data_IF_940191195952
#
_entry.id   IF_940191195952
#
_cell.length_a   1.000
_cell.length_b   1.000
_cell.length_c   1.000
_cell.angle_alpha   90.00
_cell.angle_beta   90.00
_cell.angle_gamma   90.00
#
_symmetry.space_group_name_H-M   'P 1'
#
loop_
_entity.id
_entity.type
_entity.pdbx_description
1 polymer ?
#
# COMPACT_ATOMS: atom_id res chain seq x y z
N UNK A 1 -16.13 -1.66 -10.46
CA UNK A 1 -15.90 -3.43 -10.41
C UNK A 1 -17.05 -4.18 -10.57
N UNK A 2 -18.37 -4.16 -11.87
CA UNK A 2 -19.49 -4.61 -11.81
C UNK A 2 -19.20 -6.27 -11.40
N UNK A 3 -19.10 -6.32 -10.00
CA UNK A 3 -19.60 -7.88 -9.84
C UNK A 3 -21.33 -7.98 -9.91
N UNK A 4 -21.66 -8.24 -11.27
CA UNK A 4 -23.01 -7.88 -11.75
C UNK A 4 -23.18 -9.53 -12.89
N UNK A 5 -22.96 -10.60 -12.54
CA UNK A 5 -23.47 -11.72 -13.36
C UNK A 5 -23.69 -12.63 -12.34
N UNK A 6 -24.11 -13.21 -11.68
CA UNK A 6 -24.95 -14.32 -10.98
C UNK A 6 -24.76 -14.20 -8.92
N UNK A 7 -26.25 -14.54 -8.87
CA UNK A 7 -26.12 -14.49 -7.11
C UNK A 7 -25.11 -15.54 -6.29
N UNK A 8 -24.77 -15.71 -6.94
CA UNK A 8 -23.43 -17.17 -6.14
C UNK A 8 -22.23 -16.13 -5.93
N UNK A 9 -21.40 -15.12 -7.16
CA UNK A 9 -20.69 -14.39 -6.66
C UNK A 9 -21.13 -13.27 -5.82
N UNK A 10 -22.59 -13.15 -5.28
CA UNK A 10 -22.84 -11.89 -4.67
C UNK A 10 -22.65 -12.77 -3.42
N UNK A 11 -23.06 -14.45 -3.16
CA UNK A 11 -23.13 -14.74 -1.46
C UNK A 11 -21.21 -15.11 -1.09
N UNK A 12 -20.31 -14.85 -2.38
CA UNK A 12 -18.86 -14.76 -2.38
C UNK A 12 -18.57 -13.43 -1.86
N UNK A 13 -18.66 -12.74 -2.51
CA UNK A 13 -18.41 -11.39 -1.86
C UNK A 13 -18.63 -11.03 -0.71
N UNK A 14 -20.29 -11.69 -0.33
CA UNK A 14 -20.39 -11.26 1.22
C UNK A 14 -19.36 -12.09 2.49
N UNK A 15 -19.20 -13.04 1.93
CA UNK A 15 -18.43 -14.00 2.63
C UNK A 15 -17.31 -14.02 2.74
N UNK A 16 -16.12 -13.38 1.57
CA UNK A 16 -14.96 -12.67 1.50
C UNK A 16 -14.86 -11.71 2.01
N UNK A 17 -15.87 -10.60 2.09
CA UNK A 17 -16.19 -9.16 2.80
C UNK A 17 -16.37 -9.45 4.51
N UNK A 18 -16.78 -10.53 4.87
CA UNK A 18 -16.86 -10.98 6.46
C UNK A 18 -15.70 -11.60 7.12
N UNK A 19 -15.65 -11.74 8.23
CA UNK A 19 -14.56 -12.14 8.99
C UNK A 19 -14.39 -13.67 9.44
N UNK A 20 -15.50 -14.62 8.14
CA UNK A 20 -15.49 -16.08 8.23
C UNK A 20 -14.91 -16.80 7.22
N UNK A 21 -13.59 -17.10 7.88
CA UNK A 21 -13.03 -18.30 7.11
C UNK A 21 -14.05 -19.38 6.63
N UNK A 22 -14.58 -19.86 7.54
CA UNK A 22 -15.73 -20.87 7.55
C UNK A 22 -16.41 -21.14 6.05
N UNK A 23 -17.15 -20.22 6.41
CA UNK A 23 -18.36 -19.49 4.91
C UNK A 23 -17.46 -19.69 3.34
N UNK A 24 -16.21 -19.19 3.61
CA UNK A 24 -14.82 -19.31 2.26
C UNK A 24 -15.11 -20.76 2.31
N UNK A 25 -14.12 -21.48 3.11
CA UNK A 25 -14.10 -22.68 3.08
C UNK A 25 -14.81 -23.23 2.96
N UNK A 26 -15.92 -23.49 3.19
CA UNK A 26 -17.26 -24.37 2.69
C UNK A 26 -17.62 -23.79 1.21
N UNK A 27 -18.03 -22.56 1.00
CA UNK A 27 -18.40 -22.38 -0.51
C UNK A 27 -17.31 -23.21 -1.38
N UNK A 28 -15.58 -22.99 -1.75
CA UNK A 28 -14.55 -23.56 -1.82
C UNK A 28 -14.81 -24.87 -2.26
N UNK A 29 -15.14 -25.38 -1.46
CA UNK A 29 -15.82 -27.08 -0.92
C UNK A 29 -17.00 -27.45 -1.99
N UNK A 30 -17.67 -26.73 -1.98
CA UNK A 30 -18.71 -26.90 -3.07
C UNK A 30 -19.29 -25.82 -4.11
N UNK A 31 -17.99 -25.81 -4.82
CA UNK A 31 -18.10 -24.23 -5.49
C UNK A 31 -19.13 -24.99 -6.49
N UNK A 32 -20.39 -23.80 -6.86
CA UNK A 32 -20.87 -23.77 -8.49
C UNK A 32 -19.78 -23.64 -9.64
N UNK A 33 -20.98 -24.42 -10.75
CA UNK A 33 -19.77 -24.41 -12.04
C UNK A 33 -19.66 -23.03 -12.45
N UNK A 34 -18.20 -22.22 -12.64
CA UNK A 34 -18.17 -20.97 -12.67
C UNK A 34 -17.08 -21.22 -14.28
N UNK A 35 -17.19 -20.22 -14.87
CA UNK A 35 -16.34 -20.16 -16.10
C UNK A 35 -14.89 -19.66 -15.80
N UNK A 36 -13.75 -19.63 -16.81
CA UNK A 36 -12.54 -19.30 -16.09
C UNK A 36 -12.76 -17.80 -15.82
N UNK A 37 -13.09 -16.78 -16.46
CA UNK A 37 -13.28 -15.51 -16.16
C UNK A 37 -14.38 -15.59 -14.68
N UNK A 38 -15.00 -15.90 -14.23
CA UNK A 38 -15.32 -16.17 -13.49
C UNK A 38 -14.43 -16.16 -11.64
N UNK A 39 -14.08 -17.77 -12.20
CA UNK A 39 -12.41 -17.78 -11.32
C UNK A 39 -11.67 -16.84 -11.11
N UNK A 40 -11.23 -15.84 -12.01
CA UNK A 40 -10.55 -15.30 -11.87
C UNK A 40 -10.69 -13.77 -11.43
N UNK A 41 -12.27 -13.60 -11.32
CA UNK A 41 -13.11 -12.58 -10.66
C UNK A 41 -12.74 -12.83 -8.72
N UNK A 42 -13.46 -14.17 -8.64
CA UNK A 42 -13.30 -14.76 -7.71
C UNK A 42 -11.59 -14.58 -6.71
N UNK A 43 -10.58 -14.94 -7.66
CA UNK A 43 -8.69 -14.67 -7.12
C UNK A 43 -8.78 -13.42 -6.90
N UNK A 44 -9.54 -12.47 -7.63
CA UNK A 44 -9.02 -11.03 -7.45
C UNK A 44 -10.02 -10.69 -5.78
N UNK A 45 -10.77 -10.97 -6.16
CA UNK A 45 -12.28 -10.62 -4.65
C UNK A 45 -11.01 -10.99 -3.47
N UNK A 46 -10.87 -12.90 -3.44
CA UNK A 46 -9.80 -12.84 -2.26
C UNK A 46 -8.75 -12.46 -2.32
N UNK A 47 -7.81 -12.11 -3.07
CA UNK A 47 -6.83 -11.21 -3.06
C UNK A 47 -6.81 -10.00 -2.18
N UNK A 48 -7.77 -9.15 -2.89
CA UNK A 48 -8.78 -7.96 -2.45
C UNK A 48 -9.17 -7.96 -0.91
N UNK A 49 -9.28 -8.92 -0.68
CA UNK A 49 -9.77 -9.60 0.99
C UNK A 49 -9.00 -10.05 1.94
N UNK A 50 -7.45 -10.10 1.16
CA UNK A 50 -6.58 -10.30 2.24
C UNK A 50 -6.37 -12.41 2.59
N UNK A 51 -6.92 -13.15 1.54
CA UNK A 51 -7.21 -14.17 1.53
C UNK A 51 -6.42 -15.09 0.25
N UNK A 52 -5.07 -14.84 1.13
CA UNK A 52 -4.25 -15.63 -0.33
C UNK A 52 -4.26 -16.38 -0.63
N UNK A 53 -4.45 -17.90 0.17
CA UNK A 53 -4.53 -19.38 -0.19
C UNK A 53 -6.25 -19.27 -1.30
N UNK A 54 -7.30 -18.80 -0.66
CA UNK A 54 -8.30 -18.77 -1.59
C UNK A 54 -8.45 -18.20 -3.13
N UNK A 55 -7.30 -17.48 -2.88
CA UNK A 55 -6.79 -16.33 -4.33
C UNK A 55 -6.14 -17.52 -5.27
N UNK A 56 -4.89 -18.18 -4.30
CA UNK A 56 -4.43 -19.15 -5.16
C UNK A 56 -5.19 -19.77 -5.65
N UNK A 57 -5.76 -20.67 -5.06
CA UNK A 57 -6.74 -21.67 -5.12
C UNK A 57 -7.90 -21.68 -6.72
N UNK A 58 -8.45 -20.34 -6.36
CA UNK A 58 -9.22 -19.90 -7.46
C UNK A 58 -8.19 -19.39 -8.72
N UNK A 59 -6.95 -18.78 -8.44
CA UNK A 59 -6.09 -18.34 -9.93
C UNK A 59 -5.91 -19.85 -10.72
N UNK A 60 -5.90 -20.76 -9.82
CA UNK A 60 -5.23 -22.14 -10.59
C UNK A 60 -6.43 -22.92 -11.22
N UNK A 61 -7.76 -22.52 -10.34
CA UNK A 61 -9.42 -23.17 -11.14
C UNK A 61 -9.69 -22.39 -12.68
N UNK A 62 -9.36 -21.17 -12.50
CA UNK A 62 -9.32 -20.09 -13.70
C UNK A 62 -8.36 -20.79 -14.57
N UNK A 63 -7.04 -21.24 -14.69
CA UNK A 63 -6.24 -21.49 -15.48
C UNK A 63 -6.44 -22.76 -15.96
N UNK A 64 -7.05 -23.92 -15.18
CA UNK A 64 -7.14 -25.20 -15.43
C UNK A 64 -8.13 -25.33 -16.93
N UNK A 65 -9.01 -24.23 -16.56
CA UNK A 65 -10.33 -24.10 -17.62
C UNK A 65 -10.08 -23.32 -18.83
N UNK A 66 -9.02 -22.22 -18.87
CA UNK A 66 -8.12 -21.87 -19.83
C UNK A 66 -6.62 -21.67 -19.65
N UNK A 67 -6.01 -22.66 -20.40
CA UNK A 67 -4.73 -22.89 -20.00
C UNK A 67 -3.32 -21.95 -20.62
N UNK A 68 -4.38 -21.48 -21.56
CA UNK A 68 -3.45 -20.63 -22.78
C UNK A 68 -4.06 -19.26 -22.69
N UNK A 69 -5.21 -18.82 -21.81
CA UNK A 69 -5.44 -17.56 -21.55
C UNK A 69 -4.27 -16.39 -20.83
N UNK A 70 -3.19 -15.47 -21.57
CA UNK A 70 -2.34 -14.92 -21.11
C UNK A 70 -2.82 -14.05 -20.07
N UNK A 71 -4.00 -13.47 -19.87
CA UNK A 71 -4.90 -12.37 -18.81
C UNK A 71 -4.97 -13.39 -17.54
N UNK A 72 -5.13 -14.65 -17.37
CA UNK A 72 -5.27 -15.54 -16.26
C UNK A 72 -3.92 -16.17 -15.99
N UNK A 73 -2.99 -16.43 -17.16
CA UNK A 73 -1.62 -16.34 -16.82
C UNK A 73 -1.25 -15.60 -15.61
N UNK A 74 -1.07 -13.89 -16.19
CA UNK A 74 -0.59 -13.03 -15.26
C UNK A 74 -1.45 -13.08 -14.01
N UNK A 75 -2.72 -13.28 -14.23
CA UNK A 75 -3.00 -12.89 -12.86
C UNK A 75 -3.03 -13.71 -11.79
N UNK A 76 -2.61 -15.30 -12.41
CA UNK A 76 -1.94 -16.51 -11.66
C UNK A 76 -0.74 -15.86 -11.23
N UNK A 77 0.57 -15.59 -12.25
CA UNK A 77 1.70 -15.36 -11.29
C UNK A 77 1.81 -13.96 -10.70
N UNK A 78 0.75 -13.28 -10.97
CA UNK A 78 0.75 -11.67 -9.65
C UNK A 78 0.14 -12.45 -8.50
N UNK A 79 -0.89 -13.71 -8.21
CA UNK A 79 -0.91 -14.19 -6.94
C UNK A 79 0.20 -14.83 -6.25
N UNK A 80 0.67 -15.88 -7.01
CA UNK A 80 1.94 -16.14 -7.07
C UNK A 80 2.87 -15.52 -5.55
N UNK A 81 3.16 -14.15 -6.56
CA UNK A 81 3.92 -12.67 -6.15
C UNK A 81 3.61 -13.08 -4.69
N UNK A 82 2.84 -12.58 -4.69
CA UNK A 82 1.84 -12.05 -3.24
C UNK A 82 1.76 -13.74 -2.24
N UNK A 83 2.09 -14.51 -2.51
CA UNK A 83 1.81 -15.75 -1.55
C UNK A 83 3.52 -15.99 -1.81
N UNK A 84 4.75 -15.54 -2.28
CA UNK A 84 5.85 -15.21 -1.90
C UNK A 84 6.83 -16.23 -2.78
N UNK A 85 5.89 -17.11 -3.86
CA UNK A 85 6.28 -17.97 -4.87
C UNK A 85 6.58 -17.62 -5.91
N UNK A 86 7.79 -16.60 -5.77
CA UNK A 86 8.90 -15.78 -6.76
C UNK A 86 9.03 -16.32 -8.10
N UNK A 87 9.19 -17.76 -8.06
CA UNK A 87 10.71 -18.45 -9.20
C UNK A 87 9.02 -19.11 -9.89
N UNK A 88 8.05 -19.50 -9.59
CA UNK A 88 6.76 -19.59 -9.81
C UNK A 88 6.07 -18.70 -10.52
N UNK A 89 5.99 -17.49 -10.05
CA UNK A 89 5.16 -15.83 -10.02
C UNK A 89 6.61 -16.16 -12.14
N UNK A 90 7.77 -16.16 -11.36
CA UNK A 90 8.15 -15.70 -13.09
C UNK A 90 8.34 -15.93 -13.94
N UNK A 91 8.25 -17.72 -13.83
CA UNK A 91 7.21 -18.72 -14.85
C UNK A 91 6.10 -18.50 -15.47
N UNK A 92 5.27 -17.98 -14.78
CA UNK A 92 4.02 -17.84 -15.48
C UNK A 92 3.99 -16.58 -15.95
N UNK A 93 4.75 -15.39 -15.36
CA UNK A 93 4.57 -14.02 -16.07
C UNK A 93 5.46 -14.56 -17.36
N UNK A 94 6.07 -14.96 -17.26
CA UNK A 94 7.13 -15.27 -19.08
C UNK A 94 6.12 -16.13 -19.61
N UNK A 95 5.59 -16.97 -19.89
CA UNK A 95 4.36 -17.82 -20.23
C UNK A 95 3.60 -16.91 -21.14
N UNK A 96 2.64 -15.95 -20.02
CA UNK A 96 2.13 -14.45 -20.47
C UNK A 96 2.47 -13.67 -21.46
N UNK A 97 3.70 -12.98 -21.21
CA UNK A 97 4.72 -12.49 -21.77
C UNK A 97 4.76 -13.15 -23.58
N UNK A 98 5.11 -13.97 -23.15
CA UNK A 98 5.21 -14.94 -24.47
C UNK A 98 4.04 -14.61 -25.57
N UNK A 99 2.57 -14.74 -25.29
CA UNK A 99 1.99 -14.56 -25.81
C UNK A 99 1.36 -13.23 -26.15
N UNK A 100 1.20 -12.29 -25.35
CA UNK A 100 1.44 -10.34 -25.45
C UNK A 100 2.54 -10.06 -24.50
N UNK A 101 3.18 -9.99 -25.12
CA UNK A 101 5.04 -8.87 -24.99
C UNK A 101 4.17 -7.68 -24.35
N UNK A 102 3.24 -6.93 -24.84
CA UNK A 102 3.16 -5.51 -24.64
C UNK A 102 1.79 -5.50 -23.39
N UNK A 103 1.87 -6.42 -22.57
CA UNK A 103 0.75 -6.33 -21.36
C UNK A 103 2.01 -5.67 -19.96
N UNK A 104 1.48 -4.21 -20.07
CA UNK A 104 2.53 -3.53 -19.45
C UNK A 104 2.43 -4.44 -17.78
N UNK A 105 1.18 -4.51 -17.23
CA UNK A 105 1.39 -4.53 -16.03
C UNK A 105 2.06 -6.25 -15.67
N UNK A 106 1.79 -6.64 -16.45
CA UNK A 106 2.36 -8.35 -16.28
C UNK A 106 3.72 -7.92 -16.48
N UNK A 107 4.62 -7.37 -17.32
CA UNK A 107 6.24 -6.84 -17.58
C UNK A 107 6.91 -5.92 -16.48
N UNK A 108 5.99 -5.01 -15.89
CA UNK A 108 6.04 -4.57 -14.20
C UNK A 108 6.63 -5.19 -13.16
N UNK A 109 5.63 -6.35 -13.07
CA UNK A 109 5.32 -7.31 -12.29
C UNK A 109 6.75 -8.41 -12.19
N UNK A 110 6.80 -8.44 -13.88
CA UNK A 110 8.04 -9.44 -13.91
C UNK A 110 9.59 -9.11 -14.06
N UNK A 111 9.53 -7.62 -14.12
CA UNK A 111 10.24 -6.68 -14.11
C UNK A 111 11.05 -6.39 -12.53
N UNK A 112 9.86 -6.67 -11.55
CA UNK A 112 10.28 -6.30 -10.09
C UNK A 112 10.65 -8.08 -9.37
N UNK A 113 10.89 -9.17 -9.93
CA UNK A 113 11.43 -10.23 -10.06
C UNK A 113 12.78 -10.22 -10.37
N UNK A 114 13.95 -10.82 -9.95
CA UNK A 114 15.05 -11.13 -10.33
C UNK A 114 15.43 -11.75 -11.85
N UNK A 115 16.19 -11.46 -12.68
CA UNK A 115 15.98 -11.98 -13.18
C UNK A 115 17.67 -12.14 -14.29
N UNK A 116 17.67 -13.40 -14.76
CA UNK A 116 19.84 -13.87 -15.40
C UNK A 116 19.56 -12.53 -16.51
N UNK A 117 18.12 -12.21 -17.14
CA UNK A 117 18.91 -11.32 -18.96
C UNK A 117 17.53 -10.55 -18.86
N UNK A 118 18.37 -9.24 -17.79
CA UNK A 118 17.49 -7.96 -17.57
C UNK A 118 17.86 -7.27 -19.01
N UNK A 119 19.30 -7.13 -19.30
CA UNK A 119 19.12 -6.76 -21.17
C UNK A 119 18.45 -6.98 -21.84
N UNK A 120 18.14 -8.59 -22.37
CA UNK A 120 17.75 -8.97 -23.39
C UNK A 120 16.07 -8.32 -23.37
N UNK A 121 15.78 -8.42 -21.91
CA UNK A 121 14.48 -8.04 -21.69
C UNK A 121 13.99 -6.34 -22.00
N UNK A 122 15.15 -5.44 -21.18
CA UNK A 122 15.03 -4.19 -21.68
C UNK A 122 15.39 -3.24 -23.00
N UNK A 123 15.95 -4.29 -24.04
CA UNK A 123 16.16 -4.22 -24.94
C UNK A 123 14.76 -4.84 -25.98
N UNK A 124 14.09 -5.73 -25.59
CA UNK A 124 12.48 -5.89 -25.64
C UNK A 124 11.27 -4.98 -25.79
N UNK A 125 11.69 -4.60 -24.49
CA UNK A 125 10.49 -3.11 -24.07
C UNK A 125 10.85 -2.15 -25.06
N UNK A 126 12.18 -1.64 -25.21
CA UNK A 126 12.65 -0.52 -25.76
C UNK A 126 12.09 -0.85 -27.12
N UNK A 127 12.18 -2.00 -27.28
CA UNK A 127 11.22 -2.34 -29.02
C UNK A 127 10.09 -1.83 -29.45
N UNK A 128 9.20 -2.85 -28.21
CA UNK A 128 7.98 -2.94 -28.02
C UNK A 128 7.40 -1.46 -28.25
N UNK A 129 7.96 -0.55 -27.33
CA UNK A 129 7.92 1.14 -26.84
C UNK A 129 7.77 2.22 -28.17
N UNK A 130 8.40 1.63 -28.78
CA UNK A 130 9.04 2.63 -30.48
C UNK A 130 8.71 1.54 -31.35
N UNK A 131 8.25 0.80 -31.40
CA UNK A 131 7.81 0.16 -32.74
C UNK A 131 6.38 -0.28 -32.86
N UNK A 132 5.79 -0.62 -31.65
CA UNK A 132 4.47 -0.60 -31.34
C UNK A 132 2.92 0.47 -31.31
N UNK A 133 1.83 0.29 -31.56
CA UNK A 133 1.11 1.24 -30.88
C UNK A 133 0.65 0.44 -29.78
N UNK A 134 1.11 0.54 -28.70
CA UNK A 134 0.71 0.01 -27.68
C UNK A 134 -0.21 1.32 -26.60
N UNK A 135 -1.70 0.82 -26.27
CA UNK A 135 -2.57 1.61 -24.76
C UNK A 135 -1.50 2.34 -24.43
N UNK A 136 -2.30 3.69 -24.08
CA UNK A 136 -0.97 4.47 -22.84
C UNK A 136 -1.04 4.03 -21.51
N UNK A 137 -1.86 3.11 -21.05
CA UNK A 137 -1.64 2.89 -19.97
C UNK A 137 -1.00 1.54 -19.83
N UNK A 138 -1.11 0.48 -20.46
CA UNK A 138 0.23 -0.39 -20.78
C UNK A 138 1.58 0.39 -21.30
N UNK A 139 1.90 1.61 -22.05
CA UNK A 139 2.72 2.28 -22.32
C UNK A 139 3.41 2.79 -20.70
N UNK A 140 2.99 3.26 -20.04
CA UNK A 140 3.28 3.88 -18.49
C UNK A 140 3.81 2.38 -18.22
N UNK A 141 2.91 1.54 -17.71
CA UNK A 141 3.77 0.12 -17.29
C UNK A 141 4.65 -0.30 -17.76
N UNK A 142 5.39 -0.32 -19.29
CA UNK A 142 6.08 -0.41 -20.06
C UNK A 142 7.36 0.08 -19.61
N UNK A 143 7.10 1.59 -19.33
CA UNK A 143 8.76 2.38 -19.20
C UNK A 143 8.85 2.52 -17.83
N UNK A 144 8.10 1.83 -17.12
CA UNK A 144 8.64 1.58 -15.50
C UNK A 144 9.27 0.29 -15.16
N UNK A 145 8.52 -0.80 -16.09
CA UNK A 145 9.81 -1.82 -16.33
C UNK A 145 10.50 -1.76 -17.17
N UNK A 146 10.88 -0.92 -17.96
CA UNK A 146 11.97 -0.95 -18.58
C UNK A 146 13.04 -0.44 -17.37
N UNK A 147 12.61 1.03 -16.56
CA UNK A 147 13.15 1.23 -15.56
C UNK A 147 13.98 0.17 -15.02
N UNK A 148 13.04 -0.37 -14.22
CA UNK A 148 13.57 -1.94 -13.59
C UNK A 148 14.47 -2.35 -13.90
N UNK A 149 14.26 -2.90 -15.39
CA UNK A 149 15.75 -3.92 -15.67
C UNK A 149 16.95 -2.77 -15.81
N UNK A 150 16.62 -1.38 -15.87
CA UNK A 150 17.81 -0.62 -16.20
C UNK A 150 18.50 -0.44 -15.11
N UNK A 151 17.63 -0.60 -13.77
CA UNK A 151 18.20 -0.35 -12.64
C UNK A 151 18.68 -1.61 -11.78
N UNK A 152 18.21 -2.82 -12.40
CA UNK A 152 19.01 -4.08 -12.46
C UNK A 152 20.77 -4.07 -12.80
N UNK A 153 20.92 -3.71 -13.91
CA UNK A 153 21.50 -3.27 -14.54
C UNK A 153 22.74 -2.92 -14.07
N UNK A 154 22.11 -1.70 -13.14
CA UNK A 154 23.31 -0.38 -12.60
C UNK A 154 22.92 1.11 -13.91
N UNK A 155 22.63 0.92 -15.04
CA UNK A 155 22.50 1.77 -15.74
C UNK A 155 21.12 3.17 -15.21
N UNK A 156 22.06 3.65 -14.22
CA UNK A 156 21.16 4.90 -13.63
C UNK A 156 20.59 5.90 -14.48
N UNK A 157 20.94 6.32 -15.68
CA UNK A 157 20.90 7.19 -16.75
C UNK A 157 20.04 6.86 -17.35
N UNK A 158 19.91 5.76 -17.55
CA UNK A 158 18.55 5.16 -18.75
C UNK A 158 17.52 4.94 -17.53
N UNK A 159 17.79 4.43 -16.68
CA UNK A 159 17.00 4.04 -15.65
C UNK A 159 16.06 5.49 -15.24
N UNK A 160 16.47 6.45 -15.61
CA UNK A 160 15.92 7.74 -15.18
C UNK A 160 15.13 8.29 -16.55
N UNK A 161 15.44 8.08 -17.23
CA UNK A 161 15.36 8.47 -18.85
C UNK A 161 14.25 7.76 -19.02
N UNK A 162 13.74 6.58 -18.43
CA UNK A 162 12.34 5.55 -18.77
C UNK A 162 11.47 5.75 -17.22
N UNK A 163 12.00 6.26 -16.33
CA UNK A 163 11.29 6.45 -15.32
C UNK A 163 10.38 7.85 -15.84
N UNK A 164 11.51 8.88 -15.77
CA UNK A 164 10.93 10.36 -16.28
C UNK A 164 9.48 10.27 -17.95
N UNK A 165 9.90 9.49 -18.09
CA UNK A 165 9.12 9.02 -19.79
C UNK A 165 7.75 8.63 -19.11
N UNK A 166 8.15 7.59 -17.87
CA UNK A 166 6.49 6.69 -17.56
C UNK A 166 5.87 7.86 -16.65
N UNK A 167 6.92 8.40 -16.10
CA UNK A 167 5.85 9.21 -14.67
C UNK A 167 5.64 10.70 -15.50
N UNK A 168 5.81 11.23 -16.39
CA UNK A 168 5.32 12.11 -17.22
C UNK A 168 4.15 11.67 -17.87
N UNK A 169 3.95 10.47 -18.73
CA UNK A 169 3.29 9.85 -19.40
C UNK A 169 1.52 9.86 -18.41
N UNK A 170 1.97 9.40 -17.40
CA UNK A 170 1.10 8.84 -16.44
C UNK A 170 0.38 10.46 -15.89
N UNK A 171 1.24 11.28 -15.74
CA UNK A 171 1.08 12.57 -14.97
C UNK A 171 -0.17 13.21 -15.75
N UNK A 172 0.34 13.31 -17.22
CA UNK A 172 -0.58 13.58 -18.38
C UNK A 172 -2.41 13.18 -18.52
N UNK A 173 -1.98 11.72 -17.61
CA UNK A 173 -3.69 10.81 -17.76
C UNK A 173 -4.51 11.19 -16.66
N UNK A 174 -4.38 12.79 -16.22
CA UNK A 174 -5.55 12.88 -15.12
C UNK A 174 -4.95 14.40 -14.66
N UNK A 175 -6.03 15.32 -14.03
CA UNK A 175 -5.62 16.71 -13.11
C UNK A 175 -5.32 16.77 -11.79
N UNK A 176 -4.09 16.88 -11.69
CA UNK A 176 -3.96 17.43 -10.46
C UNK A 176 -3.23 18.14 -9.96
N UNK A 177 -3.73 19.25 -9.18
CA UNK A 177 -3.11 20.71 -7.75
C UNK A 177 -2.53 20.56 -7.39
N UNK A 178 -0.93 20.17 -7.05
CA UNK A 178 -0.25 20.31 -5.87
C UNK A 178 -0.57 21.25 -4.65
N UNK A 179 -0.97 22.44 -5.32
CA UNK A 179 -1.63 23.42 -4.03
C UNK A 179 -2.30 23.34 -3.41
N UNK A 180 -3.95 22.42 -3.88
CA UNK A 180 -4.62 21.75 -2.97
C UNK A 180 -4.25 21.11 -2.03
N UNK A 181 -3.67 20.32 -1.91
CA UNK A 181 -2.89 19.37 -0.97
C UNK A 181 -2.26 20.12 -0.08
N UNK A 182 -1.25 21.40 -0.67
CA UNK A 182 -0.41 22.20 0.25
C UNK A 182 -1.55 22.78 1.04
N UNK A 183 -2.49 23.66 0.68
CA UNK A 183 -3.86 24.00 0.87
C UNK A 183 -4.27 23.12 2.39
N UNK A 184 -4.61 21.77 1.88
CA UNK A 184 -5.39 21.15 2.61
C UNK A 184 -4.52 21.00 3.89
N UNK A 185 -3.06 20.41 3.78
CA UNK A 185 -1.77 19.85 4.94
C UNK A 185 -1.53 21.47 5.66
N UNK A 186 -2.07 22.54 5.35
CA UNK A 186 -2.07 23.82 5.90
C UNK A 186 -3.09 23.76 6.44
N UNK A 187 -4.38 24.05 6.55
CA UNK A 187 -5.39 23.82 6.93
C UNK A 187 -5.73 22.66 8.01
N UNK A 188 -5.17 21.65 8.18
CA UNK A 188 -4.96 20.29 9.18
C UNK A 188 -3.67 20.53 10.03
N UNK A 189 -2.81 21.85 9.93
CA UNK A 189 -2.17 22.30 10.79
C UNK A 189 -2.48 23.25 11.72
N UNK A 190 -3.30 24.21 10.79
CA UNK A 190 -3.69 25.51 11.66
C UNK A 190 -5.20 24.92 12.14
N UNK A 191 -5.62 23.96 11.97
CA UNK A 191 -7.10 23.36 12.89
C UNK A 191 -6.85 23.11 14.22
N UNK A 192 -7.79 23.46 15.19
CA UNK A 192 -8.33 23.05 16.60
C UNK A 192 -8.26 21.22 16.14
N UNK A 193 -7.52 21.06 17.42
CA UNK A 193 -7.64 19.70 16.99
C UNK A 193 -8.88 18.81 17.89
N UNK A 194 -9.33 17.93 17.95
CA UNK A 194 -10.43 17.41 18.99
C UNK A 194 -9.73 16.95 19.93
N UNK A 195 -10.50 17.15 21.65
CA UNK A 195 -10.13 16.43 22.65
C UNK A 195 -10.34 15.14 22.71
N UNK A 196 -9.05 14.78 22.77
CA UNK A 196 -8.23 13.45 23.02
C UNK A 196 -9.23 12.75 23.98
N UNK A 197 -10.20 11.50 24.00
CA UNK A 197 -10.31 10.75 25.43
C UNK A 197 -9.58 10.12 26.07
N UNK A 198 -9.91 9.79 27.35
CA UNK A 198 -9.17 8.51 27.75
C UNK A 198 -9.85 7.62 27.65
N UNK A 199 -9.23 6.54 27.16
CA UNK A 199 -9.34 4.96 27.28
C UNK A 199 -10.17 4.50 28.81
N UNK A 200 -11.13 4.11 28.47
CA UNK A 200 -11.81 3.69 29.71
C UNK A 200 -11.34 2.57 29.62
N UNK A 201 -10.28 2.48 30.66
CA UNK A 201 -9.70 0.97 30.55
C UNK A 201 -10.47 -0.63 30.94
N UNK A 202 -10.59 -1.34 30.64
CA UNK A 202 -11.46 -2.49 31.13
C UNK A 202 -12.48 -2.77 29.84
N UNK A 203 -11.63 -3.12 28.20
CA UNK A 203 -12.22 -3.85 27.51
C UNK A 203 -11.22 -4.88 27.22
N UNK A 204 -11.97 -6.33 27.00
CA UNK A 204 -11.11 -7.34 26.64
C UNK A 204 -11.14 -7.56 24.67
N UNK A 205 -11.44 -6.55 24.36
CA UNK A 205 -11.37 -6.37 22.96
C UNK A 205 -10.09 -6.17 22.54
N UNK A 206 -10.08 -6.25 21.06
CA UNK A 206 -8.84 -6.11 20.24
C UNK A 206 -8.62 -4.70 20.12
N UNK A 207 -7.50 -4.16 19.71
CA UNK A 207 -6.78 -2.95 19.89
C UNK A 207 -6.65 -2.46 18.47
N UNK A 208 -6.51 -1.43 18.08
CA UNK A 208 -6.13 -1.09 16.78
C UNK A 208 -5.19 -0.23 16.88
N UNK A 209 -3.85 -0.90 16.40
CA UNK A 209 -2.70 -0.77 15.53
C UNK A 209 -2.15 0.22 14.50
N UNK A 210 -2.30 1.46 14.75
CA UNK A 210 -2.09 2.16 13.14
C UNK A 210 -0.37 2.36 13.01
N UNK A 211 0.00 1.88 11.78
CA UNK A 211 1.43 1.97 11.15
C UNK A 211 1.10 2.78 9.98
N UNK A 212 1.60 4.18 10.21
CA UNK A 212 1.46 4.96 9.40
C UNK A 212 2.65 6.28 8.90
N UNK A 213 2.78 6.92 7.88
CA UNK A 213 3.55 7.48 7.52
C UNK A 213 3.21 7.91 5.91
N UNK A 214 4.30 8.19 4.80
CA UNK A 214 4.29 8.63 3.36
C UNK A 214 4.27 6.56 3.40
N UNK A 215 4.12 6.49 2.18
CA UNK A 215 4.47 4.90 1.55
C UNK A 215 5.95 4.95 1.19
N UNK A 216 6.45 3.73 1.09
CA UNK A 216 7.89 3.24 1.46
C UNK A 216 8.79 4.26 2.35
N UNK A 217 8.70 4.46 3.08
CA UNK A 217 9.16 4.06 4.73
C UNK A 217 9.37 3.01 5.71
N UNK A 218 9.10 1.90 5.13
CA UNK A 218 9.24 0.86 5.92
C UNK A 218 8.18 0.75 6.86
N UNK A 219 6.87 1.25 6.48
CA UNK A 219 5.33 0.76 6.99
C UNK A 219 5.35 -1.01 7.20
N UNK A 220 5.53 -1.95 5.87
CA UNK A 220 5.56 -2.73 6.18
C UNK A 220 6.72 -3.79 6.44
N UNK A 221 7.60 -3.49 6.79
CA UNK A 221 8.52 -4.11 7.54
C UNK A 221 8.50 -3.92 9.31
N UNK A 222 7.90 -2.97 9.64
CA UNK A 222 7.30 -3.09 10.69
C UNK A 222 6.37 -3.82 11.04
N UNK A 223 5.37 -3.77 10.31
CA UNK A 223 3.73 -4.88 9.97
C UNK A 223 4.66 -5.62 10.37
N UNK A 224 5.38 -6.61 9.28
CA UNK A 224 5.74 -8.13 9.14
C UNK A 224 6.26 -8.13 10.71
N UNK A 225 7.36 -7.48 11.15
CA UNK A 225 7.96 -7.95 12.07
C UNK A 225 7.43 -7.63 13.37
N UNK A 226 6.53 -6.70 13.70
CA UNK A 226 5.24 -6.99 14.70
C UNK A 226 4.44 -8.15 14.89
N UNK A 227 4.05 -8.01 13.72
CA UNK A 227 3.03 -9.49 13.38
C UNK A 227 3.53 -10.75 13.61
N UNK A 228 4.82 -10.74 13.54
CA UNK A 228 5.69 -12.17 13.85
C UNK A 228 5.38 -12.74 15.75
N UNK A 229 4.21 -12.13 16.43
CA UNK A 229 4.23 -12.18 17.93
C UNK A 229 2.93 -12.59 17.81
N UNK A 230 2.48 -13.84 18.85
CA UNK A 230 0.94 -14.97 18.50
C UNK A 230 0.22 -13.25 18.86
N UNK A 231 0.41 -12.78 20.02
CA UNK A 231 -0.82 -11.80 20.20
C UNK A 231 -1.12 -10.56 19.07
N UNK A 232 -0.11 -10.46 17.88
CA UNK A 232 -0.64 -9.58 17.15
C UNK A 232 -1.01 -9.84 15.67
N UNK A 233 -1.69 -9.18 15.09
CA UNK A 233 -2.06 -10.05 13.54
C UNK A 233 -1.96 -8.28 12.57
N UNK A 234 -1.17 -8.66 11.52
CA UNK A 234 -1.41 -7.86 10.40
C UNK A 234 -2.61 -8.29 9.83
N UNK A 235 -3.27 -7.16 9.54
CA UNK A 235 -4.14 -6.56 8.76
C UNK A 235 -3.79 -5.63 7.53
N UNK A 236 -3.11 -5.77 7.17
CA UNK A 236 -2.48 -4.95 5.84
C UNK A 236 -3.28 -3.73 6.06
N UNK A 237 -3.31 -3.07 4.16
CA UNK A 237 -3.77 -1.89 4.03
C UNK A 237 -5.28 -1.88 4.12
N UNK A 238 -5.99 -1.07 5.46
CA UNK A 238 -7.66 -1.09 5.52
C UNK A 238 -8.01 -0.08 4.85
N UNK A 239 -8.81 0.00 4.34
CA UNK A 239 -9.83 1.34 3.77
C UNK A 239 -11.19 1.71 4.92
N UNK A 240 -11.32 1.19 5.96
CA UNK A 240 -12.15 0.87 6.86
C UNK A 240 -12.20 2.36 7.59
N UNK A 241 -11.06 3.02 7.91
CA UNK A 241 -11.62 4.39 8.78
C UNK A 241 -11.76 5.31 7.87
N UNK A 242 -11.39 5.35 6.95
CA UNK A 242 -11.49 6.47 5.97
C UNK A 242 -12.99 6.31 5.40
N UNK A 243 -13.58 5.25 4.94
CA UNK A 243 -14.68 4.81 4.66
C UNK A 243 -15.93 5.41 6.02
N UNK A 244 -15.46 5.29 7.26
CA UNK A 244 -16.33 5.75 8.75
C UNK A 244 -16.07 6.90 7.84
N UNK A 245 -15.59 7.49 8.33
CA UNK A 245 -15.21 9.29 8.26
C UNK A 245 -16.07 9.39 6.97
N UNK A 246 -15.61 8.84 5.53
CA UNK A 246 -16.87 9.39 4.51
C UNK A 246 -18.25 9.20 4.81
N UNK A 247 -18.79 7.95 5.48
CA UNK A 247 -20.29 7.80 5.55
C UNK A 247 -20.82 8.43 6.82
N UNK A 248 -19.84 9.21 7.72
CA UNK A 248 -19.99 9.98 8.47
C UNK A 248 -20.73 11.48 8.12
N UNK A 249 -19.28 11.86 7.62
CA UNK A 249 -19.13 13.07 6.83
C UNK A 249 -20.90 13.21 5.71
N UNK A 250 -20.98 12.15 4.94
CA UNK A 250 -22.10 12.19 4.59
C UNK A 250 -23.52 12.33 5.35
N UNK A 251 -23.24 11.29 6.28
CA UNK A 251 -25.00 11.45 7.05
C UNK A 251 -24.74 12.89 7.67
N UNK A 252 -24.08 13.28 8.39
CA UNK A 252 -24.00 14.62 8.94
C UNK A 252 -23.75 15.95 8.29
N UNK A 253 -23.29 16.27 7.26
CA UNK A 253 -23.38 17.24 6.02
C UNK A 253 -23.82 16.90 4.66
N UNK A 254 -24.25 15.93 4.50
CA UNK A 254 -24.76 15.47 3.04
C UNK A 254 -23.91 15.92 1.78
N UNK A 255 -23.45 17.25 1.52
CA UNK A 255 -22.96 17.61 0.03
C UNK A 255 -21.04 17.72 -0.02
N UNK A 256 -20.78 17.18 -0.88
CA UNK A 256 -19.09 17.51 -0.47
C UNK A 256 -18.70 18.84 -0.44
N UNK A 257 -17.75 18.69 0.58
CA UNK A 257 -17.19 20.54 0.60
C UNK A 257 -16.79 20.79 -0.94
N UNK A 258 -16.76 21.79 -1.13
CA UNK A 258 -16.20 23.23 -1.74
C UNK A 258 -14.71 23.10 -1.85
N UNK A 259 -14.25 23.20 -0.31
CA UNK A 259 -12.70 24.00 -0.25
C UNK A 259 -11.72 23.05 1.31
N UNK A 260 -10.57 22.79 1.02
CA UNK A 260 -10.11 22.23 2.14
C UNK A 260 -10.18 23.08 3.31
N UNK A 261 -10.09 24.34 3.09
CA UNK A 261 -10.82 24.84 4.46
C UNK A 261 -12.19 24.67 5.35
N UNK A 262 -12.97 24.31 3.91
CA UNK A 262 -14.16 23.89 4.69
C UNK A 262 -14.36 22.34 4.74
N UNK A 263 -13.78 21.58 4.36
CA UNK A 263 -13.55 20.21 4.51
C UNK A 263 -12.95 20.05 6.05
N UNK A 264 -11.96 20.86 6.27
CA UNK A 264 -11.09 20.16 7.79
C UNK A 264 -12.13 20.80 8.60
N UNK A 265 -12.95 22.51 8.59
CA UNK A 265 -13.73 22.55 9.74
C UNK A 265 -14.69 21.64 10.07
N UNK A 266 -15.37 21.11 8.85
CA UNK A 266 -16.39 20.22 9.02
C UNK A 266 -16.06 18.48 9.68
N UNK A 267 -14.45 18.05 8.88
CA UNK A 267 -14.42 16.70 9.19
C UNK A 267 -13.70 17.19 10.90
N UNK A 268 -13.21 17.87 11.51
CA UNK A 268 -12.99 17.71 12.59
C UNK A 268 -13.52 18.00 13.64
N UNK A 269 -15.31 18.28 13.59
CA UNK A 269 -16.71 18.65 13.66
C UNK A 269 -17.71 17.20 14.11
N UNK A 270 -17.33 16.55 13.29
CA UNK A 270 -17.69 15.02 13.44
C UNK A 270 -17.59 14.26 14.37
N UNK A 271 -19.08 13.57 14.74
CA UNK A 271 -19.39 12.71 15.78
C UNK A 271 -18.48 11.45 15.84
N UNK A 272 -16.99 11.43 15.96
CA UNK A 272 -16.03 10.16 16.09
C UNK A 272 -16.54 9.58 16.94
N UNK A 273 -17.48 9.58 17.99
CA UNK A 273 -17.81 8.32 18.42
C UNK A 273 -18.70 7.54 18.01
N UNK A 274 -19.32 7.86 16.75
CA UNK A 274 -19.90 6.98 15.60
C UNK A 274 -19.04 6.38 14.39
N UNK A 275 -17.67 7.48 14.28
CA UNK A 275 -16.86 6.90 13.23
C UNK A 275 -15.96 5.93 14.09
N UNK A 276 -15.56 5.92 15.21
CA UNK A 276 -14.63 4.25 16.00
C UNK A 276 -15.99 3.28 15.45
N UNK A 277 -16.66 3.50 16.46
CA UNK A 277 -17.94 2.47 16.13
C UNK A 277 -18.06 1.63 14.72
N UNK A 278 -18.14 2.49 14.19
CA UNK A 278 -18.11 1.43 12.47
C UNK A 278 -17.16 1.10 12.04
N UNK A 279 -15.82 1.81 12.08
CA UNK A 279 -14.21 1.12 12.09
C UNK A 279 -14.21 -0.15 12.86
N UNK A 280 -14.95 -0.39 14.66
CA UNK A 280 -14.43 -1.26 15.19
C UNK A 280 -15.42 -2.19 14.33
N UNK A 281 -16.49 -1.99 14.21
CA UNK A 281 -17.62 -2.88 13.44
C UNK A 281 -17.16 -3.96 12.11
N UNK A 282 -16.49 -2.90 11.41
CA UNK A 282 -15.78 -3.23 10.13
C UNK A 282 -14.52 -4.26 10.09
N UNK A 283 -13.92 -4.20 11.42
CA UNK A 283 -12.29 -4.44 11.92
C UNK A 283 -12.68 -5.72 12.82
N UNK A 284 -13.95 -6.27 13.01
CA UNK A 284 -14.38 -7.57 14.07
C UNK A 284 -13.64 -8.35 13.39
N UNK A 285 -13.35 -8.37 12.48
CA UNK A 285 -12.39 -9.94 11.51
C UNK A 285 -11.17 -10.12 12.53
N UNK A 286 -10.51 -9.11 12.72
CA UNK A 286 -8.99 -9.10 13.61
C UNK A 286 -9.39 -9.08 14.65
N UNK A 287 -10.73 -9.35 15.80
CA UNK A 287 -10.86 -9.02 17.11
C UNK A 287 -10.76 -10.34 17.92
N UNK A 288 -10.01 -11.23 17.74
CA UNK A 288 -9.30 -12.22 18.03
C UNK A 288 -7.99 -12.08 18.74
N UNK A 289 -7.26 -11.53 18.47
CA UNK A 289 -5.97 -10.42 18.68
C UNK A 289 -5.98 -10.12 19.49
N UNK A 290 -5.13 -10.10 20.40
CA UNK A 290 -4.73 -8.55 21.24
C UNK A 290 -4.74 -7.61 21.12
N UNK A 291 -4.19 -7.25 19.41
CA UNK A 291 -3.43 -5.84 18.57
C UNK A 291 -4.32 -6.45 17.39
N UNK A 292 -4.32 -5.74 16.75
CA UNK A 292 -4.28 -6.14 14.84
C UNK A 292 -4.02 -4.54 14.12
N UNK A 293 -2.99 -5.03 13.63
CA UNK A 293 -2.71 -4.07 12.56
C UNK A 293 -3.26 -3.37 11.64
N UNK A 294 -3.27 -2.06 11.71
CA UNK A 294 -3.72 -1.57 10.26
C UNK A 294 -3.21 -0.61 9.74
N UNK A 295 -2.15 -1.05 8.82
CA UNK A 295 -0.99 -0.73 8.07
C UNK A 295 -1.46 0.15 6.51
N UNK A 296 -1.94 1.34 6.81
CA UNK A 296 -2.37 2.43 5.55
C UNK A 296 -1.65 3.59 5.90
N UNK A 297 -0.78 3.74 5.16
CA UNK A 297 -0.02 5.19 5.38
C UNK A 297 -0.44 6.15 5.10
N UNK A 298 -1.10 6.32 4.49
CA UNK A 298 -1.84 7.75 4.45
C UNK A 298 -3.09 8.02 5.52
N UNK A 299 -3.29 6.84 6.59
CA UNK A 299 -3.97 7.55 7.38
C UNK A 299 -2.97 8.34 8.36
N UNK A 300 -1.97 8.91 7.82
CA UNK A 300 -1.17 9.62 8.47
C UNK A 300 -1.68 11.13 8.61
N UNK A 301 -2.70 11.79 7.88
CA UNK A 301 -3.40 12.32 7.54
C UNK A 301 -4.36 12.56 8.65
N UNK A 302 -4.79 11.79 9.41
CA UNK A 302 -5.91 11.24 9.89
C UNK A 302 -5.70 10.94 11.79
N UNK A 303 -4.08 11.75 11.79
CA UNK A 303 -3.74 11.35 12.74
C UNK A 303 -4.55 11.54 14.31
N UNK A 304 -5.07 13.20 14.48
CA UNK A 304 -6.05 13.69 15.21
C UNK A 304 -7.19 12.72 15.51
N UNK A 305 -7.67 12.52 14.17
CA UNK A 305 -9.07 12.00 14.28
C UNK A 305 -9.13 10.59 14.63
N UNK A 306 -8.45 10.07 14.51
CA UNK A 306 -7.74 8.51 14.82
C UNK A 306 -7.99 8.17 16.63
N UNK A 307 -7.51 9.12 16.56
CA UNK A 307 -6.89 9.21 18.50
C UNK A 307 -8.22 9.75 19.14
N UNK A 308 -8.97 10.72 18.41
CA UNK A 308 -10.31 11.01 19.11
C UNK A 308 -11.73 9.73 18.89
N UNK A 309 -11.28 9.61 18.01
CA UNK A 309 -12.40 8.21 17.66
C UNK A 309 -12.11 7.00 18.01
N UNK A 310 -10.99 6.55 19.02
CA UNK A 310 -10.29 5.60 19.01
C UNK A 310 -9.45 5.64 20.32
N UNK A 311 -10.21 5.93 20.98
CA UNK A 311 -8.78 5.97 22.70
C UNK A 311 -8.10 5.00 23.37
N UNK A 312 -8.67 3.20 22.36
CA UNK A 312 -8.01 2.63 22.76
C UNK A 312 -6.85 1.99 21.56
N UNK A 313 -7.20 2.96 20.71
CA UNK A 313 -5.33 2.32 19.58
C UNK A 313 -4.44 2.97 19.74
N UNK A 314 -3.33 2.53 19.33
CA UNK A 314 -2.22 2.51 19.15
C UNK A 314 -1.63 3.29 18.00
N UNK A 315 -0.75 3.98 17.91
CA UNK A 315 -0.22 4.45 16.81
C UNK A 315 1.35 5.28 16.45
N UNK A 316 1.71 4.61 15.51
CA UNK A 316 3.28 4.19 15.27
C UNK A 316 3.51 5.27 14.13
N UNK A 317 4.21 6.41 13.85
CA UNK A 317 4.48 7.45 12.64
C UNK A 317 5.67 6.98 12.13
N UNK A 318 5.82 6.28 10.89
CA UNK A 318 7.62 6.18 10.52
C UNK A 318 7.71 7.16 9.55
N UNK A 319 8.78 8.13 9.66
CA UNK A 319 9.15 9.17 8.48
C UNK A 319 10.72 8.39 8.88
N UNK A 320 10.83 8.59 7.14
CA UNK A 320 12.35 8.34 6.35
C UNK A 320 13.30 9.34 5.91
N UNK A 321 14.52 9.53 6.02
CA UNK A 321 15.43 10.56 5.10
C UNK A 321 14.51 10.33 3.71
N UNK A 322 14.43 11.98 3.86
CA UNK A 322 13.41 12.48 2.41
C UNK A 322 14.13 12.55 1.10
N UNK A 323 15.34 12.17 1.25
CA UNK A 323 15.92 12.03 -0.27
C UNK A 323 15.96 10.44 -0.72
N UNK A 324 16.06 9.22 0.37
CA UNK A 324 15.69 8.11 0.01
C UNK A 324 14.05 7.82 -0.30
N UNK A 325 13.47 8.75 0.63
CA UNK A 325 11.80 8.09 0.26
C UNK A 325 11.21 8.73 -0.67
N UNK A 326 12.01 10.24 -1.30
CA UNK A 326 11.62 10.61 -2.66
C UNK A 326 11.83 9.65 -3.57
N UNK A 327 13.31 9.57 -3.93
CA UNK A 327 13.22 8.41 -5.01
C UNK A 327 12.74 7.35 -4.46
N UNK A 328 12.35 6.59 -3.46
CA UNK A 328 11.90 5.74 -3.67
C UNK A 328 10.11 6.09 -3.96
N UNK A 329 9.27 7.12 -3.90
CA UNK A 329 7.81 7.41 -4.09
C UNK A 329 7.90 7.64 -5.75
N UNK A 330 9.06 8.45 -6.23
CA UNK A 330 8.71 8.41 -7.90
C UNK A 330 9.14 7.61 -8.48
N UNK A 331 10.46 6.26 -7.73
CA UNK A 331 10.37 4.89 -8.92
C UNK A 331 9.15 3.89 -9.41
N UNK A 332 8.05 4.53 -7.83
CA UNK A 332 7.08 3.55 -8.14
C UNK A 332 5.82 3.71 -9.00
N UNK A 333 5.26 3.47 -9.56
CA UNK A 333 3.92 3.57 -10.24
C UNK A 333 2.78 3.07 -9.28
N UNK A 334 2.01 4.14 -8.56
CA UNK A 334 1.07 4.19 -7.50
C UNK A 334 -0.11 4.20 -8.38
N UNK A 335 -0.91 4.12 -9.50
CA UNK A 335 -2.03 4.31 -10.16
C UNK A 335 -2.45 5.57 -9.85
N UNK A 336 -3.61 5.83 -9.44
CA UNK A 336 -3.97 7.56 -8.97
C UNK A 336 -3.76 7.22 -7.43
N UNK A 337 -3.54 7.10 -6.74
CA UNK A 337 -3.25 6.78 -5.46
C UNK A 337 -2.86 7.85 -4.50
N UNK A 338 -1.69 8.22 -5.17
CA UNK A 338 -0.37 9.56 -4.63
C UNK A 338 -0.30 10.18 -5.97
N UNK A 339 -0.89 10.94 -6.62
CA UNK A 339 -0.41 11.92 -8.01
C UNK A 339 -0.17 12.96 -7.62
N UNK A 340 0.67 13.25 -6.37
CA UNK A 340 2.06 14.11 -6.42
C UNK A 340 3.20 13.23 -6.69
N UNK A 341 3.50 11.61 -7.04
CA UNK A 341 4.49 11.10 -7.50
C UNK A 341 5.30 11.38 -8.85
N UNK A 342 4.75 12.27 -9.59
CA UNK A 342 4.84 11.42 -11.12
C UNK A 342 5.38 12.86 -11.49
N UNK A 343 5.89 14.12 -10.48
CA UNK A 343 6.28 14.62 -10.98
C UNK A 343 7.54 15.87 -10.02
N UNK A 344 8.64 15.86 -10.48
CA UNK A 344 10.11 15.46 -9.46
C UNK A 344 9.44 17.26 -8.59
N UNK A 345 8.61 18.20 -9.00
CA UNK A 345 8.25 19.17 -8.55
C UNK A 345 7.59 19.91 -7.90
N UNK A 346 6.18 18.50 -8.10
CA UNK A 346 4.97 18.11 -7.40
C UNK A 346 5.02 17.68 -5.45
N UNK A 347 6.28 16.35 -5.81
CA UNK A 347 6.57 15.59 -5.12
C UNK A 347 7.22 16.03 -3.79
N UNK A 348 8.40 17.23 -4.53
CA UNK A 348 9.11 17.79 -3.46
C UNK A 348 8.36 18.94 -2.47
N UNK A 349 7.42 19.50 -3.11
CA UNK A 349 6.07 20.01 -3.21
C UNK A 349 5.22 19.79 -1.70
N UNK A 350 4.44 18.69 -2.25
CA UNK A 350 3.63 17.59 -1.20
C UNK A 350 4.94 17.22 0.01
N UNK A 351 5.83 16.60 -0.28
CA UNK A 351 6.59 16.60 0.88
C UNK A 351 6.84 17.14 2.15
N UNK A 352 7.38 18.59 1.83
CA UNK A 352 7.88 19.62 2.56
C UNK A 352 6.47 19.71 3.07
N UNK A 353 4.99 20.13 2.73
CA UNK A 353 3.87 20.57 3.11
C UNK A 353 3.94 19.61 4.09
N UNK A 354 3.84 18.18 3.46
CA UNK A 354 3.27 16.52 4.43
C UNK A 354 4.50 17.10 6.15
N UNK A 355 5.77 17.42 5.61
CA UNK A 355 6.77 17.26 7.01
C UNK A 355 6.57 18.31 7.78
N UNK A 356 6.08 19.74 7.31
CA UNK A 356 5.47 20.65 7.71
C UNK A 356 4.35 20.19 8.86
N UNK A 357 3.28 19.31 8.36
CA UNK A 357 2.40 19.05 9.06
C UNK A 357 2.77 17.73 10.35
N UNK A 358 3.33 17.43 10.28
CA UNK A 358 4.18 16.16 10.81
C UNK A 358 4.65 17.02 12.19
N UNK A 359 5.28 17.54 11.40
CA UNK A 359 6.87 18.48 12.88
C UNK A 359 5.58 19.33 14.00
N UNK A 360 4.31 19.86 13.02
CA UNK A 360 3.10 20.49 13.79
C UNK A 360 2.39 19.43 14.77
N UNK A 361 2.49 18.95 14.46
CA UNK A 361 1.26 17.59 15.05
C UNK A 361 2.72 16.75 16.11
N UNK A 362 3.28 16.27 16.06
CA UNK A 362 4.58 15.61 17.08
C UNK A 362 4.59 15.96 18.34
N UNK A 363 4.30 17.53 18.56
CA UNK A 363 4.55 17.80 19.85
C UNK A 363 3.06 17.58 20.62
N UNK A 364 1.98 17.57 20.13
CA UNK A 364 0.39 17.77 19.95
C UNK A 364 -0.17 16.78 20.75
N UNK A 365 0.66 15.55 20.06
CA UNK A 365 0.26 13.76 19.45
C UNK A 365 1.24 13.01 20.55
N UNK A 366 1.31 13.37 22.02
CA UNK A 366 2.27 12.72 22.82
C UNK A 366 2.18 11.14 22.47
N UNK A 367 1.08 10.61 22.32
CA UNK A 367 0.73 9.37 22.15
C UNK A 367 0.77 8.84 20.92
N UNK A 368 1.32 9.53 19.88
CA UNK A 368 2.00 8.84 18.84
C UNK A 368 3.86 8.48 19.05
N UNK A 369 4.17 7.02 17.88
CA UNK A 369 5.22 6.40 18.86
C UNK A 369 6.03 7.41 17.26
N UNK A 370 6.67 8.28 17.50
CA UNK A 370 7.33 8.92 15.94
C UNK A 370 8.53 8.47 15.84
N UNK A 371 8.84 7.43 14.56
CA UNK A 371 10.03 6.70 14.36
C UNK A 371 10.65 6.97 13.24
N UNK A 372 11.70 7.26 13.22
CA UNK A 372 12.88 7.24 12.07
C UNK A 372 13.72 5.96 11.28
N UNK A 373 13.21 5.44 10.25
CA UNK A 373 13.10 4.24 9.77
C UNK A 373 14.91 3.86 10.03
N UNK A 374 15.44 4.86 9.70
CA UNK A 374 17.26 4.87 9.76
C UNK A 374 17.48 4.29 11.14
N UNK A 375 17.03 5.10 11.90
CA UNK A 375 17.02 4.36 13.44
C UNK A 375 16.73 2.91 13.93
N UNK A 376 15.68 2.75 13.04
CA UNK A 376 14.44 1.53 13.38
C UNK A 376 15.58 0.40 12.83
N UNK A 377 16.13 0.33 11.72
CA UNK A 377 16.38 -0.76 10.91
C UNK A 377 18.48 -0.28 11.34
N UNK A 378 18.52 0.31 12.37
CA UNK A 378 20.30 0.08 12.96
C UNK A 378 20.19 -0.80 14.42
N UNK A 379 19.26 -0.64 15.41
CA UNK A 379 19.39 -1.30 16.25
C UNK A 379 17.54 -1.85 16.03
N UNK A 380 17.53 -3.18 15.40
CA UNK A 380 15.98 -3.53 15.40
C UNK A 380 15.72 -4.48 16.72
N UNK A 381 16.76 -4.72 17.44
CA UNK A 381 16.42 -5.63 18.56
C UNK A 381 15.99 -4.51 19.55
N UNK A 382 16.67 -3.29 20.10
CA UNK A 382 16.33 -2.23 20.87
C UNK A 382 14.88 -1.72 20.55
N UNK A 383 14.74 -1.37 18.81
CA UNK A 383 13.51 -0.76 19.00
C UNK A 383 12.14 -2.06 18.98
N UNK A 384 12.31 -3.35 19.21
CA UNK A 384 11.82 -4.21 19.34
C UNK A 384 10.81 -4.69 20.69
N UNK A 385 12.35 -4.28 21.79
CA UNK A 385 12.30 -4.37 23.16
C UNK A 385 11.11 -3.01 23.46
N UNK A 386 11.45 -1.99 23.04
CA UNK A 386 10.96 -0.92 23.21
C UNK A 386 9.72 -0.87 22.62
N UNK A 387 9.09 -1.00 21.71
CA UNK A 387 7.80 -1.14 21.07
C UNK A 387 6.92 -2.32 21.79
N UNK A 388 7.25 -3.50 21.32
CA UNK A 388 7.03 -5.09 23.01
C UNK A 388 6.62 -4.07 24.14
N UNK A 389 7.12 -3.31 25.35
CA UNK A 389 7.04 -2.27 26.51
C UNK A 389 6.08 -2.08 26.51
N UNK A 390 6.01 -0.87 24.98
CA UNK A 390 4.84 0.12 24.59
C UNK A 390 3.87 -0.74 24.80
N UNK A 391 3.40 -1.84 23.94
CA UNK A 391 2.50 -2.40 23.67
C UNK A 391 1.89 -3.27 24.84
N UNK A 392 3.02 -3.73 25.83
CA UNK A 392 2.93 -4.30 26.94
C UNK A 392 2.86 -5.46 27.21
N UNK A 393 3.12 -6.65 25.88
CA UNK A 393 3.69 -7.38 25.24
C UNK A 393 5.21 -8.09 26.20
N UNK A 394 5.21 -9.12 26.42
CA UNK A 394 6.36 -10.10 26.29
C UNK A 394 7.13 -10.18 25.37
N UNK A 395 8.36 -10.24 25.17
CA UNK A 395 8.94 -10.49 24.09
C UNK A 395 9.35 -12.47 24.03
N UNK A 396 8.84 -12.34 22.73
CA UNK A 396 8.85 -13.93 22.83
C UNK A 396 10.12 -14.03 21.00
N UNK A 397 10.53 -15.32 21.33
CA UNK A 397 11.25 -16.29 20.11
C UNK A 397 10.23 -15.94 18.69
N UNK A 398 11.00 -15.05 17.99
CA UNK A 398 9.96 -15.07 16.82
C UNK A 398 10.05 -16.12 15.30
N UNK A 399 8.61 -16.60 15.61
CA UNK A 399 8.58 -17.25 13.92
C UNK A 399 8.09 -16.29 13.12
N UNK A 400 9.80 -16.04 12.03
CA UNK A 400 9.42 -15.68 10.69
C UNK A 400 8.58 -16.40 9.76
N UNK A 401 7.21 -15.50 10.03
CA UNK A 401 6.22 -16.01 8.66
C UNK A 401 4.82 -14.06 8.79
N UNK A 402 5.30 -13.43 7.78
CA UNK A 402 4.36 -12.86 7.63
C UNK A 402 4.14 -12.48 6.03
N UNK A 403 2.47 -12.67 5.80
CA UNK A 403 2.23 -11.82 4.03
C UNK A 403 1.74 -10.92 4.12
N UNK A 404 2.73 -10.52 2.81
CA UNK A 404 2.63 -8.58 2.42
C UNK A 404 1.91 -8.22 1.03
N UNK A 405 0.63 -8.29 1.32
CA UNK A 405 -0.11 -7.77 -0.37
C UNK A 405 0.50 -6.83 -1.06
N UNK A 406 1.61 -6.16 -0.44
CA UNK A 406 1.73 -4.59 -0.70
C UNK A 406 3.21 -4.46 -1.74
N UNK A 407 3.55 -3.50 -2.22
CA UNK A 407 4.77 -3.24 -3.27
C UNK A 407 5.99 -4.03 -2.65
N UNK A 408 6.25 -3.85 -1.24
CA UNK A 408 7.22 -3.98 -0.87
C UNK A 408 7.20 -5.56 -0.15
N UNK A 409 6.98 -6.11 -0.49
CA UNK A 409 6.34 -7.85 -0.30
C UNK A 409 7.91 -8.57 -0.43
N UNK A 410 8.56 -8.46 -1.64
CA UNK A 410 9.63 -8.60 -2.17
C UNK A 410 10.55 -8.24 -0.92
N UNK A 411 10.80 -6.67 -0.87
CA UNK A 411 11.91 -6.21 0.12
C UNK A 411 11.65 -6.90 1.68
N UNK A 412 10.62 -7.31 2.36
CA UNK A 412 10.64 -7.83 3.23
C UNK A 412 11.46 -8.79 3.40
N UNK A 413 11.36 -9.91 2.39
CA UNK A 413 12.00 -11.29 2.60
C UNK A 413 13.28 -11.02 2.60
N UNK A 414 14.29 -10.01 1.79
CA UNK A 414 15.63 -9.74 1.42
C UNK A 414 16.02 -9.01 3.15
N UNK A 415 15.35 -8.77 4.03
CA UNK A 415 15.58 -8.24 5.11
C UNK A 415 16.22 -7.23 5.24
N UNK A 416 16.58 -6.38 6.69
CA UNK A 416 16.93 -5.11 6.55
C UNK A 416 18.18 -4.45 6.46
N UNK A 417 18.04 -3.76 5.22
CA UNK A 417 19.14 -3.05 4.63
C UNK A 417 19.42 -1.81 4.56
N UNK A 418 20.62 -1.52 5.17
CA UNK A 418 21.11 -0.03 5.16
C UNK A 418 21.75 0.13 3.86
N UNK A 419 22.21 -0.42 2.95
CA UNK A 419 22.44 0.27 1.78
C UNK A 419 21.54 0.50 0.83
N UNK A 420 20.03 0.74 0.79
CA UNK A 420 19.41 1.26 0.58
C UNK A 420 18.58 2.29 0.43
N UNK A 421 19.53 2.66 1.96
CA UNK A 421 19.02 4.41 1.89
C UNK A 421 19.83 5.40 1.25
N UNK A 422 21.19 4.53 0.71
CA UNK A 422 21.68 6.16 -0.25
C UNK A 422 21.91 5.68 -1.63
N UNK A 423 20.93 4.73 -2.05
CA UNK A 423 20.45 4.30 -3.34
C UNK A 423 20.10 5.82 -4.34
N UNK A 424 19.34 7.14 -3.22
CA UNK A 424 19.59 7.96 -4.31
C UNK A 424 20.39 9.13 -4.67
N UNK A 425 21.80 8.71 -4.08
CA UNK A 425 22.97 9.52 -4.83
C UNK A 425 23.38 9.14 -6.26
N UNK A 426 23.00 7.91 -6.33
CA UNK A 426 22.91 7.38 -7.90
C UNK A 426 22.29 8.05 -8.83
N UNK A 427 21.66 8.81 -8.69
CA UNK A 427 20.59 9.67 -9.40
C UNK A 427 20.44 10.98 -9.04
N UNK A 428 21.11 11.53 -8.36
CA UNK A 428 21.45 12.65 -7.87
C UNK A 428 21.15 13.82 -8.56
N UNK A 429 22.22 13.43 -10.05
CA UNK A 429 22.12 14.19 -11.26
C UNK A 429 20.77 14.91 -11.38
N UNK A 430 20.34 13.80 -11.72
CA UNK A 430 18.48 13.33 -12.29
C UNK A 430 17.43 14.29 -11.85
N UNK A 431 18.00 13.96 -10.36
CA UNK A 431 16.89 14.15 -9.43
C UNK A 431 17.07 15.57 -8.69
N UNK A 432 17.29 16.72 -8.97
CA UNK A 432 17.20 18.22 -8.27
C UNK A 432 16.54 18.43 -8.20
N UNK A 433 15.39 18.56 -9.28
CA UNK A 433 13.96 19.20 -9.03
C UNK A 433 13.48 19.06 -7.81
N UNK A 434 13.75 17.86 -7.45
CA UNK A 434 13.21 17.31 -6.61
C UNK A 434 14.24 17.75 -5.01
N UNK A 435 15.07 17.43 -5.32
CA UNK A 435 16.08 17.71 -4.19
C UNK A 435 16.41 19.57 -3.78
N UNK A 436 16.30 20.02 -4.56
CA UNK A 436 16.26 21.65 -4.46
C UNK A 436 15.32 22.08 -3.94
N UNK A 437 14.16 21.48 -3.73
CA UNK A 437 13.18 21.94 -2.72
C UNK A 437 13.30 21.13 -1.28
N UNK A 438 13.89 20.36 -1.39
CA UNK A 438 13.73 19.54 0.37
C UNK A 438 13.87 20.74 1.30
N UNK A 439 13.42 20.74 2.61
CA UNK A 439 13.69 21.50 3.60
C UNK A 439 13.04 23.02 3.37
N UNK A 440 13.25 23.48 2.60
CA UNK A 440 12.05 24.81 2.18
C UNK A 440 10.85 24.64 2.09
#
# INVERSE_FOLDING_TARGET
>A
MKIQSSPDLQSLAAAASQPDRQALSQWFSHPPSLSAQAWADVSQLCHLHQWPEFALAASERALALAPDAPGLMSNHGFILRHCGQLDEAARWLDKSLALNPAQGEAQLVRAELASDTPDTRLNALTEIITRQSVPEEDTVALCYAAARYAEQLGHWDDMMQWLDRGAARKRAGFQYQVTRDETLLRCLAEAELPALPVDPAQAETARPLFIVGLPRTGTSLLESHLASHPNIVGAGELPHFNRALIQQFQSQFGKPPATPAEFVGKVFSLDLTAVGQRYLEASRRWSGARWFIDKLPINSLNLPLILAALPQAKVIHLDRDPRAMGFALYRQLFGRVYPFSYRQDELGRYVNAYRQLMAHWQPKLPQVQWLQYESAVRDWPALTRTLFDWLELTPVSTRAQGFSATASASQIRDGVHCHRIERWRQVEPHFQPYLALLGK
#
